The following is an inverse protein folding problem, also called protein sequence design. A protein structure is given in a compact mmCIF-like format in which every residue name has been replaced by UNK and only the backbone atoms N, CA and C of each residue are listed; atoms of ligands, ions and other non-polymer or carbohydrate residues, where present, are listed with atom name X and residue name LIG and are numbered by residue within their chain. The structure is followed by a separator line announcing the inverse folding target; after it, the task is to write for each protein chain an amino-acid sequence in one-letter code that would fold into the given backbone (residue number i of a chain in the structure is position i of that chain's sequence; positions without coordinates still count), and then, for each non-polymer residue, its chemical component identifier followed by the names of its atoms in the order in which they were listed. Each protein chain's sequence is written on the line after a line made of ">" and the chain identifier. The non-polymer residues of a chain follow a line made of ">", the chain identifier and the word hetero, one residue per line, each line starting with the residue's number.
data_IF_838446510997
#
_entry.id   IF_838446510997
#
_cell.length_a   1.000
_cell.length_b   1.000
_cell.length_c   1.000
_cell.angle_alpha   90.00
_cell.angle_beta   90.00
_cell.angle_gamma   90.00
#
_symmetry.space_group_name_H-M   'P 1'
#
loop_
_entity.id
_entity.type
_entity.pdbx_description
1 polymer ?
#
# COMPACT_ATOMS: atom_id res chain seq x y z
N UNK A 1 -19.65 35.15 -10.43
CA UNK A 1 -18.14 35.13 -9.65
C UNK A 1 -18.15 33.33 -9.73
N UNK A 2 -16.89 32.65 -10.24
CA UNK A 2 -16.76 31.25 -10.70
C UNK A 2 -16.40 31.03 -9.41
N UNK A 3 -17.22 29.91 -8.61
CA UNK A 3 -17.50 29.48 -7.77
C UNK A 3 -15.59 28.81 -7.61
N UNK A 4 -14.96 28.81 -6.68
CA UNK A 4 -13.36 28.59 -6.08
C UNK A 4 -13.53 26.95 -6.22
N UNK A 5 -13.53 26.09 -7.27
CA UNK A 5 -13.44 24.65 -6.91
C UNK A 5 -11.69 24.49 -5.69
N UNK A 6 -12.28 24.04 -4.90
CA UNK A 6 -11.65 23.60 -4.00
C UNK A 6 -11.28 22.58 -3.82
N UNK A 7 -9.89 22.16 -3.54
CA UNK A 7 -9.87 20.48 -3.76
C UNK A 7 -9.88 19.48 -2.79
N UNK A 8 -10.81 18.81 -3.14
CA UNK A 8 -11.32 17.90 -1.81
C UNK A 8 -10.59 16.37 -1.20
N UNK A 9 -10.18 16.10 -0.10
CA UNK A 9 -9.11 15.48 0.05
C UNK A 9 -9.60 13.74 -0.49
N UNK A 10 -10.64 13.39 -1.37
CA UNK A 10 -10.45 12.16 -2.15
C UNK A 10 -9.91 12.74 -2.82
N UNK A 11 -9.74 14.15 -3.87
CA UNK A 11 -9.40 13.85 -5.14
C UNK A 11 -7.75 14.33 -4.85
N UNK A 12 -7.39 15.01 -4.11
CA UNK A 12 -6.03 15.31 -3.76
C UNK A 12 -5.52 13.70 -3.26
N UNK A 13 -5.83 12.85 -2.53
CA UNK A 13 -4.99 11.53 -2.52
C UNK A 13 -5.32 11.06 -3.72
N UNK A 14 -5.98 10.68 -4.87
CA UNK A 14 -6.57 10.37 -5.51
C UNK A 14 -5.15 11.01 -6.80
N UNK A 15 -4.64 12.25 -7.05
CA UNK A 15 -3.50 12.82 -7.16
C UNK A 15 -2.26 12.80 -7.08
N UNK A 16 -2.28 12.47 -5.73
CA UNK A 16 -1.36 12.21 -5.20
C UNK A 16 -0.62 10.71 -5.30
N UNK A 17 -2.14 9.52 -5.19
CA UNK A 17 -1.62 8.06 -6.32
C UNK A 17 -0.53 8.25 -7.43
N UNK A 18 -1.22 8.95 -8.07
CA UNK A 18 -1.17 8.79 -9.58
C UNK A 18 0.42 9.34 -9.80
N UNK A 19 0.07 11.04 -9.04
CA UNK A 19 2.09 11.51 -9.23
C UNK A 19 2.80 10.60 -8.45
N UNK A 20 2.73 9.86 -7.66
CA UNK A 20 3.69 8.82 -6.85
C UNK A 20 4.18 7.55 -7.54
N UNK A 21 2.98 6.81 -8.48
CA UNK A 21 3.14 5.65 -9.39
C UNK A 21 3.71 6.19 -10.73
N UNK A 22 3.75 7.56 -11.41
CA UNK A 22 4.73 8.08 -12.00
C UNK A 22 6.19 7.72 -12.40
N UNK A 23 6.25 7.19 -13.49
CA UNK A 23 7.43 6.62 -13.57
C UNK A 23 8.60 7.67 -14.10
N UNK A 24 7.88 8.62 -14.80
CA UNK A 24 9.07 9.75 -15.40
C UNK A 24 9.77 10.76 -14.36
N UNK A 25 10.58 11.70 -14.43
CA UNK A 25 10.81 12.62 -13.46
C UNK A 25 9.78 13.98 -13.71
N UNK A 26 9.06 14.23 -14.91
CA UNK A 26 7.93 15.06 -15.01
C UNK A 26 6.35 14.79 -15.10
N UNK A 27 6.26 15.82 -14.77
CA UNK A 27 4.02 15.40 -15.33
C UNK A 27 4.03 16.43 -15.75
N UNK A 28 2.74 16.82 -16.19
CA UNK A 28 2.23 18.10 -16.77
C UNK A 28 0.98 17.94 -16.42
N UNK A 29 0.21 18.87 -16.22
CA UNK A 29 -1.60 19.18 -15.65
C UNK A 29 -2.28 17.75 -17.43
N UNK A 30 -1.98 17.89 -18.46
CA UNK A 30 -2.13 17.26 -19.11
C UNK A 30 -2.43 15.68 -18.75
N UNK A 31 -1.01 15.12 -18.56
CA UNK A 31 -0.80 13.80 -18.27
C UNK A 31 -1.75 13.82 -16.79
N UNK A 32 -1.86 14.17 -16.06
CA UNK A 32 -2.62 13.97 -14.69
C UNK A 32 -4.08 14.59 -15.24
N UNK A 33 -4.58 14.86 -15.85
CA UNK A 33 -5.88 15.20 -16.63
C UNK A 33 -6.49 14.03 -17.04
N UNK A 34 -5.49 13.30 -18.18
CA UNK A 34 -5.28 11.97 -18.96
C UNK A 34 -5.93 11.04 -17.98
N UNK A 35 -4.69 10.41 -16.68
CA UNK A 35 -5.05 9.66 -15.92
C UNK A 35 -6.82 9.95 -15.35
N UNK A 36 -6.76 10.93 -14.55
CA UNK A 36 -7.86 11.08 -13.57
C UNK A 36 -9.17 10.97 -14.04
N UNK A 37 -8.93 11.56 -15.34
CA UNK A 37 -10.50 11.95 -16.29
C UNK A 37 -11.03 13.04 -15.87
N UNK A 38 -10.14 13.92 -15.36
CA UNK A 38 -11.05 15.55 -15.37
C UNK A 38 -10.26 16.01 -16.29
N UNK A 39 -10.96 17.67 -16.57
CA UNK A 39 -10.65 18.02 -17.20
C UNK A 39 -9.40 19.34 -16.51
N UNK A 40 -8.53 19.82 -17.52
CA UNK A 40 -7.30 20.30 -17.67
C UNK A 40 -7.26 21.75 -16.44
N UNK A 41 -8.23 22.26 -16.57
CA UNK A 41 -8.97 23.76 -16.16
C UNK A 41 -9.12 23.30 -14.73
N UNK A 42 -9.70 21.95 -14.51
CA UNK A 42 -9.96 22.03 -13.07
C UNK A 42 -9.31 21.97 -12.40
N UNK A 43 -8.32 20.62 -12.49
CA UNK A 43 -7.31 19.84 -12.11
C UNK A 43 -6.12 21.69 -11.70
N UNK A 44 -5.90 22.23 -12.80
CA UNK A 44 -5.08 23.27 -12.97
C UNK A 44 -5.28 24.61 -11.57
N UNK A 45 -6.71 24.66 -11.68
CA UNK A 45 -7.50 25.71 -10.95
C UNK A 45 -7.52 24.98 -9.29
N UNK A 46 -7.45 23.65 -8.93
CA UNK A 46 -7.67 23.19 -7.81
C UNK A 46 -5.67 23.04 -7.37
N UNK A 47 -4.96 23.00 -8.18
CA UNK A 47 -3.77 22.72 -7.64
C UNK A 47 -3.28 24.25 -7.87
N UNK A 48 -3.70 24.92 -8.26
CA UNK A 48 -3.18 26.50 -8.54
C UNK A 48 -2.88 27.36 -6.59
N UNK A 49 -3.60 26.48 -5.94
CA UNK A 49 -4.03 26.98 -4.60
C UNK A 49 -2.78 26.64 -3.81
N UNK A 50 -2.16 26.01 -4.85
CA UNK A 50 -0.12 24.86 -3.86
C UNK A 50 0.87 26.18 -4.63
N UNK A 51 0.72 25.76 -6.40
CA UNK A 51 1.48 26.72 -7.17
C UNK A 51 0.72 27.57 -8.24
N UNK A 52 0.53 28.84 -7.99
CA UNK A 52 -0.43 30.13 -9.18
C UNK A 52 0.80 29.64 -10.58
N UNK A 53 1.60 29.14 -10.82
CA UNK A 53 2.61 29.12 -12.02
C UNK A 53 2.11 27.80 -12.49
N UNK A 54 1.31 26.72 -12.13
CA UNK A 54 0.30 25.81 -12.77
C UNK A 54 -1.05 26.44 -13.69
N UNK A 55 -0.91 27.24 -13.35
CA UNK A 55 -2.35 27.52 -14.06
C UNK A 55 -1.63 28.44 -15.15
N UNK A 56 -0.92 28.80 -15.28
CA UNK A 56 0.27 30.40 -16.23
C UNK A 56 0.98 29.42 -17.24
N UNK A 57 1.42 27.93 -16.97
CA UNK A 57 2.51 27.39 -17.59
C UNK A 57 1.84 26.05 -17.63
N UNK A 58 1.17 25.55 -19.15
CA UNK A 58 0.86 24.32 -19.51
C UNK A 58 1.70 22.99 -18.80
N UNK A 59 3.10 23.44 -19.44
CA UNK A 59 4.60 22.50 -19.94
C UNK A 59 5.09 22.36 -18.06
N UNK A 60 4.62 22.86 -17.16
CA UNK A 60 4.88 23.23 -15.86
C UNK A 60 4.89 21.72 -14.78
N UNK A 61 6.04 21.05 -14.41
CA UNK A 61 6.35 19.97 -13.83
C UNK A 61 5.62 19.71 -12.28
N UNK A 62 4.33 19.31 -12.83
CA UNK A 62 3.20 19.61 -11.36
C UNK A 62 4.01 18.71 -10.05
N UNK A 63 5.39 17.65 -10.29
CA UNK A 63 5.58 16.64 -9.23
C UNK A 63 6.15 17.81 -8.47
N UNK A 64 6.20 18.82 -8.62
CA UNK A 64 6.88 20.47 -7.78
C UNK A 64 6.31 20.16 -6.61
N UNK A 65 4.97 20.39 -6.59
CA UNK A 65 4.01 20.29 -5.53
C UNK A 65 3.87 19.23 -4.49
N UNK A 66 4.08 18.17 -4.65
CA UNK A 66 3.75 16.84 -4.72
C UNK A 66 4.37 16.74 -3.21
N UNK A 67 5.66 17.04 -2.57
CA UNK A 67 5.89 17.28 -1.43
C UNK A 67 4.67 18.27 -0.67
N UNK A 68 4.51 19.13 -1.05
CA UNK A 68 3.32 20.05 -0.37
C UNK A 68 2.10 19.36 -0.34
N UNK A 69 1.41 18.90 -1.33
CA UNK A 69 0.60 18.40 -0.89
C UNK A 69 0.33 17.19 -0.54
N UNK A 70 1.30 16.01 0.11
CA UNK A 70 1.64 15.43 0.90
C UNK A 70 1.31 15.30 2.64
N UNK A 71 1.99 16.66 2.44
CA UNK A 71 2.15 17.35 4.07
C UNK A 71 0.90 17.80 4.87
N UNK A 72 0.33 18.50 3.44
CA UNK A 72 -1.15 19.06 3.69
C UNK A 72 -2.39 18.04 3.88
N UNK A 73 -2.43 16.94 3.36
CA UNK A 73 -3.21 15.70 3.44
C UNK A 73 -3.18 14.71 4.04
N UNK A 74 -1.59 14.46 5.19
CA UNK A 74 -1.37 13.89 5.53
C UNK A 74 -1.28 12.11 5.45
N UNK A 75 -0.58 12.20 4.19
CA UNK A 75 -0.36 10.59 3.62
C UNK A 75 0.75 10.27 4.85
N UNK A 76 0.42 9.82 6.20
CA UNK A 76 1.20 8.72 7.28
C UNK A 76 1.39 7.62 6.11
N UNK A 77 2.00 7.83 5.29
CA UNK A 77 2.79 5.90 4.57
C UNK A 77 1.81 4.87 5.69
N UNK A 78 0.93 4.41 5.58
CA UNK A 78 0.50 3.09 6.12
C UNK A 78 1.83 2.26 5.97
N UNK A 79 2.70 2.23 7.01
CA UNK A 79 3.56 1.29 7.36
C UNK A 79 2.53 -0.65 6.66
N UNK A 80 2.94 -0.94 6.11
CA UNK A 80 2.18 -2.30 5.75
C UNK A 80 2.69 -2.72 6.91
N UNK A 81 1.31 -3.01 7.73
CA UNK A 81 1.57 -4.17 8.85
C UNK A 81 1.83 -5.18 8.06
N UNK A 82 3.54 -6.25 8.16
CA UNK A 82 3.64 -6.96 8.27
C UNK A 82 2.57 -8.20 7.80
N UNK A 83 1.80 -8.61 7.29
CA UNK A 83 0.25 -9.76 7.64
C UNK A 83 1.75 -10.52 8.28
N UNK A 84 1.00 -10.80 9.40
CA UNK A 84 1.50 -12.02 10.39
C UNK A 84 0.90 -13.15 10.05
N UNK A 85 1.67 -13.65 8.95
CA UNK A 85 1.16 -15.50 9.06
C UNK A 85 1.20 -15.45 9.68
N UNK A 86 -0.16 -16.82 10.42
CA UNK A 86 -0.09 -17.67 11.52
C UNK A 86 1.51 -18.55 11.19
N UNK A 87 2.22 -18.65 10.35
CA UNK A 87 3.75 -19.07 10.08
C UNK A 87 4.78 -18.98 11.40
N UNK A 88 4.16 -17.43 12.06
CA UNK A 88 5.26 -17.30 13.52
C UNK A 88 4.23 -17.43 14.22
N UNK A 89 3.46 -18.03 14.72
CA UNK A 89 2.68 -18.76 16.05
C UNK A 89 3.83 -20.21 16.22
N UNK A 90 4.81 -21.09 15.45
CA UNK A 90 5.63 -21.69 15.20
C UNK A 90 6.48 -21.80 15.65
N UNK A 91 7.36 -21.97 16.43
CA UNK A 91 8.58 -21.63 17.04
C UNK A 91 10.01 -22.57 16.65
N UNK A 92 8.98 -24.27 16.20
CA UNK A 92 9.78 -25.58 16.22
C UNK A 92 9.09 -26.41 15.08
N UNK A 93 9.05 -27.43 14.34
CA UNK A 93 8.50 -28.43 14.17
C UNK A 93 8.14 -29.27 15.31
N UNK A 94 8.79 -29.10 16.83
CA UNK A 94 7.97 -29.98 17.50
C UNK A 94 6.82 -28.83 18.67
N UNK A 95 7.00 -27.46 18.41
CA UNK A 95 5.52 -26.67 18.77
C UNK A 95 4.54 -26.95 17.91
N UNK A 96 5.10 -27.09 16.39
CA UNK A 96 3.93 -26.99 15.66
C UNK A 96 3.68 -28.66 15.95
N UNK A 97 3.32 -29.78 16.19
CA UNK A 97 3.73 -31.47 16.46
C UNK A 97 2.64 -31.29 17.71
N UNK A 98 2.93 -30.36 18.42
CA UNK A 98 2.50 -30.45 19.91
C UNK A 98 1.21 -29.81 19.68
N UNK A 99 0.88 -28.33 19.24
CA UNK A 99 -0.18 -27.49 19.32
C UNK A 99 -1.21 -28.11 18.02
N UNK A 100 -1.13 -28.95 17.59
CA UNK A 100 -1.84 -29.41 16.34
C UNK A 100 -2.52 -31.02 16.02
N UNK A 101 -1.35 -31.59 16.74
CA UNK A 101 -1.30 -33.23 16.61
C UNK A 101 -1.45 -33.88 18.05
N UNK A 102 -0.91 -33.03 19.18
CA UNK A 102 -1.12 -33.61 20.70
C UNK A 102 -3.10 -33.32 21.54
N UNK A 103 -3.27 -34.70 22.00
CA UNK A 103 -4.64 -34.62 22.60
C UNK A 103 -4.43 -34.77 23.92
N UNK A 104 -5.42 -34.29 24.83
CA UNK A 104 -5.89 -33.75 26.03
C UNK A 104 -4.82 -35.31 26.76
N UNK A 105 -3.42 -34.84 27.42
CA UNK A 105 -2.96 -35.60 28.15
C UNK A 105 -1.35 -36.08 27.28
N UNK A 106 -0.96 -35.35 26.31
CA UNK A 106 0.22 -34.73 26.03
C UNK A 106 0.56 -35.91 24.70
N UNK A 107 -0.07 -36.75 24.92
CA UNK A 107 0.10 -37.87 23.77
C UNK A 107 -0.17 -37.17 22.23
N UNK A 108 0.76 -37.81 21.43
CA UNK A 108 0.47 -37.39 19.89
C UNK A 108 -0.11 -38.73 19.47
N UNK A 109 -1.48 -37.94 18.61
CA UNK A 109 -2.53 -38.99 18.23
C UNK A 109 -2.46 -38.63 16.52
N UNK A 110 -1.55 -39.93 16.04
CA UNK A 110 -1.52 -40.48 14.44
C UNK A 110 -2.70 -40.32 13.35
N UNK A 111 -3.77 -40.33 14.42
CA UNK A 111 -4.88 -40.59 13.26
C UNK A 111 -5.60 -38.91 13.31
N UNK A 112 -4.62 -37.69 13.52
CA UNK A 112 -5.33 -36.67 12.86
C UNK A 112 -5.04 -36.21 11.75
N UNK A 113 -6.02 -35.64 10.23
CA UNK A 113 -5.34 -35.35 9.28
C UNK A 113 -5.24 -33.72 9.27
N UNK A 114 -4.15 -33.53 8.63
CA UNK A 114 -3.06 -32.08 8.67
C UNK A 114 -3.76 -31.79 7.55
N UNK A 115 -4.29 -30.28 7.86
CA UNK A 115 -4.93 -30.00 6.00
C UNK A 115 -3.57 -28.81 5.30
N UNK A 116 -3.83 -28.55 3.78
CA UNK A 116 -2.82 -28.16 3.18
C UNK A 116 -2.21 -26.75 3.62
N UNK A 117 -3.18 -25.98 4.32
CA UNK A 117 -1.93 -25.14 4.50
C UNK A 117 -1.12 -25.48 6.16
N UNK A 118 -1.80 -26.09 6.96
CA UNK A 118 -0.70 -27.25 7.80
C UNK A 118 0.29 -27.59 7.07
N UNK A 119 0.44 -28.29 6.22
CA UNK A 119 0.92 -29.50 5.40
C UNK A 119 2.28 -28.02 4.98
N UNK A 120 1.86 -26.63 4.42
CA UNK A 120 2.48 -25.95 3.92
C UNK A 120 3.61 -25.29 4.80
N UNK A 121 2.95 -25.32 6.13
CA UNK A 121 3.60 -24.44 7.78
C UNK A 121 4.81 -25.40 7.72
N UNK A 122 4.26 -26.74 8.00
CA UNK A 122 5.49 -27.81 8.65
C UNK A 122 6.76 -28.05 7.38
N UNK A 123 6.16 -27.61 6.29
CA UNK A 123 7.67 -27.71 5.33
C UNK A 123 8.04 -26.42 5.16
N UNK A 124 7.63 -25.45 5.47
CA UNK A 124 8.49 -24.26 5.74
C UNK A 124 9.46 -24.36 6.97
N UNK A 125 9.15 -24.81 8.28
CA UNK A 125 9.41 -24.97 9.49
C UNK A 125 10.22 -26.10 9.26
N UNK A 126 10.40 -27.45 8.36
CA UNK A 126 11.28 -28.17 8.45
C UNK A 126 12.63 -27.51 7.40
N UNK A 127 12.35 -27.28 6.81
CA UNK A 127 13.39 -26.71 5.65
C UNK A 127 14.14 -25.59 6.18
N UNK A 128 13.40 -24.44 7.47
CA UNK A 128 14.61 -23.88 8.10
C UNK A 128 15.59 -24.70 9.33
N UNK A 129 14.76 -25.95 9.93
CA UNK A 129 15.57 -26.44 10.51
C UNK A 129 16.72 -27.25 9.94
N UNK A 130 16.55 -27.81 8.68
CA UNK A 130 17.32 -28.23 8.36
C UNK A 130 18.47 -26.94 7.59
N UNK A 131 18.08 -26.29 6.96
CA UNK A 131 19.63 -24.47 6.95
C UNK A 131 20.05 -24.51 7.89
N UNK A 132 20.13 -24.38 9.11
CA UNK A 132 20.50 -24.79 10.66
C UNK A 132 21.60 -26.04 10.85
#
# INVERSE_FOLDING_TARGET
>A
MPRKVRLTRERALKYISIMEEWSKEEMKVKDLAFKVGIYEDVIANELANFDPLIRLYPDYNILQILPELKKKYQIKKRKQSAVTTKADEYTSVADFVYKNMTMPGGIIDPNISLDKEQLKILRKLANQELKK
#
